data_IF_464762316888
#
_entry.id   IF_464762316888
#
_cell.length_a   1.000
_cell.length_b   1.000
_cell.length_c   1.000
_cell.angle_alpha   90.00
_cell.angle_beta   90.00
_cell.angle_gamma   90.00
#
_symmetry.space_group_name_H-M   'P 1'
#
loop_
_entity.id
_entity.type
_entity.pdbx_description
1 polymer ?
#
# COMPACT_ATOMS: atom_id res chain seq x y z
N UNK A 1 -36.98 -60.76 -25.01
CA UNK A 1 -37.39 -59.48 -24.40
C UNK A 1 -36.09 -59.48 -23.70
N UNK A 2 -35.27 -59.18 -23.80
CA UNK A 2 -33.84 -59.40 -22.70
C UNK A 2 -33.90 -58.56 -21.63
N UNK A 3 -33.45 -58.31 -20.23
CA UNK A 3 -33.12 -57.24 -19.55
C UNK A 3 -32.94 -57.76 -18.02
N UNK A 4 -31.70 -57.54 -17.20
CA UNK A 4 -30.53 -56.93 -17.17
C UNK A 4 -29.62 -57.38 -16.87
N UNK A 5 -27.96 -56.95 -17.24
CA UNK A 5 -27.11 -57.17 -16.26
C UNK A 5 -26.89 -56.06 -15.31
N UNK A 6 -26.27 -57.04 -13.94
CA UNK A 6 -26.20 -55.79 -13.20
C UNK A 6 -24.47 -54.82 -12.90
N UNK A 7 -24.29 -53.91 -12.92
CA UNK A 7 -23.16 -53.14 -12.72
C UNK A 7 -22.63 -52.40 -11.36
N UNK A 8 -21.57 -53.01 -11.20
CA UNK A 8 -20.97 -52.22 -10.19
C UNK A 8 -20.95 -50.98 -9.76
N UNK A 9 -21.00 -50.83 -8.14
CA UNK A 9 -20.67 -49.46 -7.53
C UNK A 9 -19.72 -49.12 -7.55
N UNK A 10 -18.76 -48.61 -7.78
CA UNK A 10 -17.53 -47.53 -7.44
C UNK A 10 -17.76 -46.65 -6.44
N UNK A 11 -17.18 -46.80 -5.35
CA UNK A 11 -17.33 -46.21 -4.25
C UNK A 11 -16.70 -44.45 -4.41
N UNK A 12 -17.12 -43.62 -4.20
CA UNK A 12 -16.03 -42.36 -5.12
C UNK A 12 -15.76 -41.27 -3.56
N UNK A 13 -15.80 -41.90 -2.41
CA UNK A 13 -15.37 -41.14 -1.05
C UNK A 13 -14.34 -41.40 -0.81
N UNK A 14 -13.19 -40.95 -1.64
CA UNK A 14 -11.53 -41.73 -1.30
C UNK A 14 -11.03 -39.93 -1.60
N UNK A 15 -11.68 -39.38 -2.36
CA UNK A 15 -11.16 -38.50 -3.70
C UNK A 15 -11.37 -37.13 -3.29
N UNK A 16 -12.17 -37.05 -2.21
CA UNK A 16 -12.53 -35.41 -1.69
C UNK A 16 -11.82 -35.30 -0.31
N UNK A 17 -11.33 -35.96 0.29
CA UNK A 17 -10.43 -35.47 1.76
C UNK A 17 -9.09 -34.90 1.32
N UNK A 18 -8.56 -34.98 0.14
CA UNK A 18 -6.85 -34.83 0.08
C UNK A 18 -7.12 -33.04 -0.47
N UNK A 19 -7.63 -32.66 -1.30
CA UNK A 19 -8.30 -31.52 -1.97
C UNK A 19 -8.21 -30.34 -1.69
N UNK A 20 -9.13 -30.56 -0.42
CA UNK A 20 -9.61 -29.56 0.51
C UNK A 20 -8.46 -28.65 1.53
N UNK A 21 -7.21 -29.55 2.06
CA UNK A 21 -6.60 -29.13 2.78
C UNK A 21 -5.06 -28.01 2.22
N UNK A 22 -5.30 -28.66 0.63
CA UNK A 22 -4.38 -27.30 -0.30
C UNK A 22 -5.37 -25.92 -0.68
N UNK A 23 -6.41 -26.13 -1.02
CA UNK A 23 -7.17 -25.10 -0.88
C UNK A 23 -7.05 -24.10 0.24
N UNK A 24 -7.17 -24.42 1.62
CA UNK A 24 -7.27 -24.05 2.57
C UNK A 24 -5.78 -23.38 3.02
N UNK A 25 -4.80 -23.58 2.44
CA UNK A 25 -3.20 -23.21 2.70
C UNK A 25 -2.95 -22.03 1.53
N UNK A 26 -3.92 -21.89 0.29
CA UNK A 26 -3.79 -20.97 -0.49
C UNK A 26 -4.38 -19.63 -0.28
N UNK A 27 -5.44 -19.93 0.65
CA UNK A 27 -6.27 -18.51 0.41
C UNK A 27 -5.66 -17.84 1.70
N UNK A 28 -4.72 -18.31 2.72
CA UNK A 28 -4.34 -17.34 4.01
C UNK A 28 -3.18 -16.64 3.56
N UNK A 29 -2.56 -16.72 2.62
CA UNK A 29 -1.50 -16.36 2.26
C UNK A 29 -1.62 -14.55 1.10
N UNK A 30 -2.99 -14.71 0.99
CA UNK A 30 -3.59 -13.44 0.08
C UNK A 30 -4.32 -12.10 1.11
N UNK A 31 -3.64 -12.18 2.48
CA UNK A 31 -4.31 -10.83 2.88
C UNK A 31 -3.25 -9.99 3.11
N UNK A 32 -3.01 -8.90 2.14
CA UNK A 32 -2.46 -8.14 1.67
C UNK A 32 -2.92 -6.92 2.56
N UNK A 33 -2.12 -6.88 3.33
CA UNK A 33 -2.70 -5.54 4.20
C UNK A 33 -2.63 -4.10 3.70
N UNK A 34 -3.88 -4.22 2.85
CA UNK A 34 -4.29 -2.76 2.83
C UNK A 34 -5.07 -1.65 3.68
N UNK A 35 -4.46 -0.76 3.89
CA UNK A 35 -4.64 0.28 4.99
C UNK A 35 -5.68 1.16 4.39
N UNK A 36 -6.64 0.66 4.69
CA UNK A 36 -7.72 1.60 4.42
C UNK A 36 -8.17 3.20 4.72
N UNK A 37 -9.03 3.64 3.76
CA UNK A 37 -8.44 5.56 3.68
C UNK A 37 -8.56 5.81 5.00
N UNK A 38 -9.58 5.40 6.48
CA UNK A 38 -9.88 5.83 7.40
C UNK A 38 -9.03 5.39 8.68
N UNK A 39 -8.09 5.00 8.30
CA UNK A 39 -6.61 4.15 8.67
C UNK A 39 -5.35 5.11 8.97
N UNK A 40 -5.51 6.39 7.63
CA UNK A 40 -4.82 7.43 7.88
C UNK A 40 -4.74 8.41 8.94
N UNK A 41 -3.72 8.54 9.63
CA UNK A 41 -3.79 9.85 10.84
C UNK A 41 -3.83 11.51 10.24
N UNK A 42 -5.09 12.01 10.89
CA UNK A 42 -4.78 13.31 10.27
C UNK A 42 -3.58 14.37 10.90
N UNK A 43 -3.57 15.40 10.52
CA UNK A 43 -2.26 16.11 10.60
C UNK A 43 -3.26 17.89 11.15
N UNK A 44 -4.03 17.84 11.56
CA UNK A 44 -5.13 18.98 11.94
C UNK A 44 -4.31 19.38 12.99
N UNK A 45 -3.74 20.73 12.88
CA UNK A 45 -3.02 21.73 13.93
C UNK A 45 -1.60 21.19 14.06
N UNK A 46 -1.25 20.27 12.76
CA UNK A 46 0.40 19.95 12.92
C UNK A 46 1.21 21.26 12.12
N UNK A 47 1.98 21.38 12.10
CA UNK A 47 3.29 22.46 10.97
C UNK A 47 4.21 21.38 10.78
N UNK A 48 4.13 20.85 9.76
CA UNK A 48 5.16 20.15 8.95
C UNK A 48 6.01 20.65 7.90
N UNK A 49 7.33 20.83 8.09
CA UNK A 49 8.44 21.24 7.38
C UNK A 49 8.53 20.43 6.40
N UNK A 50 9.17 20.54 4.96
CA UNK A 50 9.05 19.90 3.87
C UNK A 50 10.15 20.19 3.49
N UNK A 51 11.66 19.88 3.85
CA UNK A 51 12.84 20.29 3.12
C UNK A 51 13.29 19.70 1.64
N UNK A 52 13.34 19.98 0.73
CA UNK A 52 14.41 19.75 -0.42
C UNK A 52 15.88 19.89 -0.57
N UNK A 53 16.22 19.14 -1.46
CA UNK A 53 17.82 19.47 -1.69
C UNK A 53 17.71 20.63 -2.52
N UNK A 54 16.49 20.86 -3.84
CA UNK A 54 16.29 21.27 -4.68
C UNK A 54 15.31 20.96 -5.58
N UNK A 55 14.20 21.71 -6.25
CA UNK A 55 13.34 21.00 -7.11
C UNK A 55 13.12 21.40 -8.77
N UNK A 56 14.11 21.69 -8.94
CA UNK A 56 14.65 22.25 -10.39
C UNK A 56 14.21 20.82 -11.43
N UNK A 57 14.04 19.70 -11.10
CA UNK A 57 14.12 18.46 -11.98
C UNK A 57 12.92 17.77 -12.07
N UNK A 58 12.11 17.55 -13.07
CA UNK A 58 10.76 17.06 -12.81
C UNK A 58 10.17 16.31 -11.87
N UNK A 59 11.23 15.07 -11.25
CA UNK A 59 10.82 13.95 -10.13
C UNK A 59 10.76 15.32 -8.98
N UNK A 60 11.72 15.82 -8.89
CA UNK A 60 11.67 16.85 -7.33
C UNK A 60 10.59 17.89 -7.07
N UNK A 61 10.59 18.44 -8.63
CA UNK A 61 8.92 19.55 -8.24
C UNK A 61 7.96 18.34 -8.23
N UNK A 62 7.59 17.20 -8.55
CA UNK A 62 6.48 16.46 -8.38
C UNK A 62 6.75 15.98 -7.12
N UNK A 63 7.60 15.77 -6.26
CA UNK A 63 7.90 15.05 -5.64
C UNK A 63 7.31 15.66 -3.82
N UNK A 64 8.01 16.72 -4.26
CA UNK A 64 7.63 18.18 -3.27
C UNK A 64 5.98 18.57 -3.46
N UNK A 65 5.48 19.00 -4.48
CA UNK A 65 4.17 18.97 -4.72
C UNK A 65 2.98 17.94 -4.39
N UNK A 66 3.75 17.20 -4.17
CA UNK A 66 2.66 15.92 -3.67
C UNK A 66 2.37 15.29 -2.09
N UNK A 67 3.95 16.15 -1.39
CA UNK A 67 4.07 15.74 -0.41
C UNK A 67 3.73 16.91 0.64
N UNK A 68 3.31 18.19 -0.30
CA UNK A 68 2.65 19.56 0.24
C UNK A 68 1.07 19.22 0.16
N UNK A 69 0.96 18.45 -0.86
CA UNK A 69 -0.46 18.63 -1.24
C UNK A 69 -1.06 17.44 -0.38
N UNK A 70 -0.47 16.16 0.13
CA UNK A 70 -1.16 15.71 1.26
C UNK A 70 -0.79 15.97 2.43
N UNK A 71 -0.04 16.86 3.18
CA UNK A 71 -0.05 17.44 4.21
C UNK A 71 -1.06 18.39 4.32
N UNK A 72 -1.55 18.85 3.54
CA UNK A 72 -2.69 19.97 3.02
C UNK A 72 -3.93 19.34 3.31
N UNK A 73 -4.32 17.95 2.44
CA UNK A 73 -5.22 17.07 2.22
C UNK A 73 -5.77 16.25 3.80
N UNK A 74 -4.53 15.95 4.44
CA UNK A 74 -4.65 15.37 6.03
C UNK A 74 -5.00 16.86 6.90
N UNK A 75 -5.03 18.08 6.86
CA UNK A 75 -5.67 19.10 7.48
C UNK A 75 -4.17 19.49 8.18
N UNK A 76 -2.78 19.65 7.78
CA UNK A 76 -1.81 20.51 8.33
C UNK A 76 -1.09 21.31 7.63
N UNK A 77 -0.60 22.09 8.09
CA UNK A 77 0.50 23.66 7.55
C UNK A 77 1.84 23.12 7.26
N UNK A 78 2.11 23.08 5.94
CA UNK A 78 3.26 22.81 5.32
C UNK A 78 4.32 23.92 5.36
N UNK A 79 5.45 23.92 5.85
CA UNK A 79 6.91 25.00 5.57
C UNK A 79 7.45 24.15 4.76
N UNK A 80 7.15 25.37 3.48
CA UNK A 80 8.05 24.27 2.28
C UNK A 80 9.32 25.08 2.29
N UNK A 81 10.55 24.36 1.72
CA UNK A 81 12.24 24.78 2.17
C UNK A 81 12.59 24.12 0.80
N UNK A 82 13.52 24.96 -0.31
CA UNK A 82 13.78 24.60 -1.20
C UNK A 82 15.05 25.18 -0.82
N UNK A 83 16.46 24.20 -0.89
CA UNK A 83 17.73 24.57 -0.46
C UNK A 83 18.23 24.99 -2.46
N UNK A 84 17.91 25.21 -3.62
CA UNK A 84 18.19 25.33 -4.64
C UNK A 84 19.51 24.20 -5.39
N UNK A 85 19.45 23.38 -4.64
CA UNK A 85 20.59 22.56 -5.04
C UNK A 85 21.86 22.54 -4.63
N UNK A 86 21.93 23.43 -3.54
CA UNK A 86 22.99 24.27 -2.55
C UNK A 86 22.89 23.63 -1.20
N UNK A 87 24.30 23.12 -0.89
CA UNK A 87 24.17 22.49 0.37
C UNK A 87 24.65 23.22 1.57
N UNK A 88 24.87 24.47 1.67
CA UNK A 88 24.62 26.02 2.44
C UNK A 88 23.40 25.94 2.84
N UNK A 89 22.78 25.57 2.37
CA UNK A 89 21.26 26.07 2.18
C UNK A 89 20.68 25.34 2.66
N UNK A 90 20.53 23.77 2.02
CA UNK A 90 20.00 22.85 2.77
C UNK A 90 20.41 22.61 3.94
N UNK A 91 21.72 22.68 4.56
CA UNK A 91 21.93 22.76 5.91
C UNK A 91 21.33 23.91 6.59
N UNK A 92 21.29 25.19 6.12
CA UNK A 92 20.40 26.28 7.41
C UNK A 92 19.47 26.40 7.07
N UNK A 93 18.44 25.60 6.54
CA UNK A 93 17.03 25.20 6.44
C UNK A 93 16.68 24.34 7.54
N UNK A 94 17.84 23.64 7.94
CA UNK A 94 17.29 22.22 9.18
C UNK A 94 17.78 22.98 10.49
N UNK A 95 18.38 23.40 10.89
CA UNK A 95 19.43 23.72 11.76
C UNK A 95 17.94 25.31 12.50
N UNK A 96 17.17 25.39 12.55
CA UNK A 96 16.00 25.95 13.00
C UNK A 96 15.78 25.28 14.62
#
# INVERSE_FOLDING_TARGET
MPDAVPTPKTNRLHAIGRTLVLSLLATSLAATAYAEDSDVPSLAGKRIAISMTGTSHYFDIKAFQAQVDEVKRLGGTPITLDAGRNDKNLVNQLQT
#
